data_IF_696775915568
#
_entry.id   IF_696775915568
#
_cell.length_a   1.000
_cell.length_b   1.000
_cell.length_c   1.000
_cell.angle_alpha   90.00
_cell.angle_beta   90.00
_cell.angle_gamma   90.00
#
_symmetry.space_group_name_H-M   'P 1'
#
loop_
_entity.id
_entity.type
_entity.pdbx_description
1 polymer ?
#
# COMPACT_ATOMS: atom_id res chain seq x y z
N UNK A 1 -15.30 -18.23 -6.64
CA UNK A 1 -14.95 -17.27 -5.50
C UNK A 1 -16.46 -16.33 -5.20
N UNK A 2 -17.92 -17.02 -4.69
CA UNK A 2 -18.63 -16.04 -4.06
C UNK A 2 -18.38 -14.74 -3.43
N UNK A 3 -18.66 -13.65 -4.55
CA UNK A 3 -18.42 -12.31 -3.90
C UNK A 3 -19.89 -12.24 -3.31
N UNK A 4 -19.98 -12.15 -2.00
CA UNK A 4 -21.21 -12.03 -1.29
C UNK A 4 -21.04 -10.64 -0.95
N UNK A 5 -22.26 -10.00 -1.95
CA UNK A 5 -22.33 -8.95 -1.80
C UNK A 5 -22.77 -8.27 -0.14
N UNK A 6 -21.65 -7.46 0.09
CA UNK A 6 -21.62 -6.73 1.30
C UNK A 6 -22.71 -5.47 1.40
N UNK A 7 -23.84 -5.87 1.78
CA UNK A 7 -24.57 -4.47 1.87
C UNK A 7 -24.52 -3.64 3.26
N UNK A 8 -24.60 -2.29 3.07
CA UNK A 8 -24.29 -1.84 5.01
C UNK A 8 -24.85 -2.41 5.88
N UNK A 9 -25.91 -3.31 6.39
CA UNK A 9 -26.65 -3.91 7.05
C UNK A 9 -25.57 -4.98 7.31
N UNK A 10 -24.68 -5.37 6.61
CA UNK A 10 -24.02 -7.00 7.06
C UNK A 10 -22.82 -6.47 6.99
N UNK A 11 -21.91 -4.97 6.80
CA UNK A 11 -20.84 -4.80 6.52
C UNK A 11 -20.37 -4.74 8.28
N UNK A 12 -19.17 -5.29 8.12
CA UNK A 12 -18.46 -5.19 9.37
C UNK A 12 -18.15 -3.37 10.17
N UNK A 13 -18.49 -3.54 11.42
CA UNK A 13 -18.68 -2.53 12.01
C UNK A 13 -17.83 -1.80 12.50
N UNK A 14 -16.56 -0.69 12.95
CA UNK A 14 -15.49 -0.62 13.62
C UNK A 14 -15.59 1.16 13.79
N UNK A 15 -15.39 1.17 15.49
CA UNK A 15 -15.56 2.75 16.04
C UNK A 15 -14.10 3.34 16.00
N UNK A 16 -14.02 4.42 14.95
CA UNK A 16 -12.78 4.83 15.35
C UNK A 16 -13.03 5.97 16.19
N UNK A 17 -12.19 6.37 17.03
CA UNK A 17 -11.79 7.57 18.25
C UNK A 17 -11.14 8.33 17.06
N UNK A 18 -11.44 9.88 17.07
CA UNK A 18 -10.97 10.63 15.85
C UNK A 18 -10.56 12.08 16.94
N UNK A 19 -9.13 12.32 16.64
CA UNK A 19 -8.88 13.68 17.54
C UNK A 19 -10.13 15.08 16.60
N UNK A 20 -9.43 15.85 17.61
CA UNK A 20 -11.03 16.85 17.22
C UNK A 20 -10.12 17.72 15.95
N UNK A 21 -11.37 18.09 15.11
CA UNK A 21 -10.99 18.59 14.14
C UNK A 21 -10.53 17.86 13.16
N UNK A 22 -10.19 16.36 13.44
CA UNK A 22 -10.31 15.62 11.93
C UNK A 22 -11.45 15.18 11.63
N UNK A 23 -12.21 15.05 11.83
CA UNK A 23 -13.94 14.14 11.68
C UNK A 23 -14.13 14.94 10.36
N UNK A 24 -14.27 16.59 10.98
CA UNK A 24 -14.70 17.85 9.91
C UNK A 24 -13.78 18.19 8.97
N UNK A 25 -12.63 17.62 8.65
CA UNK A 25 -11.33 17.33 7.79
C UNK A 25 -11.72 15.95 6.83
N UNK A 26 -11.95 15.36 7.41
CA UNK A 26 -12.66 14.29 6.49
C UNK A 26 -13.56 14.39 5.99
N UNK A 27 -14.46 14.71 6.43
CA UNK A 27 -15.82 15.39 5.89
C UNK A 27 -16.01 16.73 4.52
N UNK A 28 -15.04 17.26 4.50
CA UNK A 28 -14.84 18.33 3.73
C UNK A 28 -14.62 17.61 3.01
N UNK A 29 -13.56 16.96 2.59
CA UNK A 29 -12.55 16.02 1.58
C UNK A 29 -13.32 14.94 0.83
N UNK A 30 -14.12 14.49 1.88
CA UNK A 30 -15.21 13.37 1.30
C UNK A 30 -16.29 14.00 0.45
N UNK A 31 -16.97 15.05 0.70
CA UNK A 31 -18.01 16.81 0.29
C UNK A 31 -17.06 16.92 -1.33
N UNK A 32 -16.10 17.73 -1.13
CA UNK A 32 -14.78 17.60 -2.59
C UNK A 32 -14.79 16.14 -3.69
N UNK A 33 -14.78 15.01 -2.87
CA UNK A 33 -14.37 14.23 -3.67
C UNK A 33 -15.96 13.22 -4.48
N UNK A 34 -16.83 13.84 -3.80
CA UNK A 34 -17.88 13.28 -4.20
C UNK A 34 -18.82 11.92 -3.67
N UNK A 35 -17.57 11.34 -2.28
CA UNK A 35 -17.97 10.87 -1.57
C UNK A 35 -18.80 10.60 -0.26
N UNK A 36 -19.07 9.62 0.62
CA UNK A 36 -19.86 9.69 1.99
C UNK A 36 -18.67 9.47 2.51
N UNK A 37 -18.67 10.42 3.40
CA UNK A 37 -17.76 10.12 4.92
C UNK A 37 -16.45 8.69 4.85
N UNK A 38 -17.44 7.66 4.92
CA UNK A 38 -17.06 6.43 5.17
C UNK A 38 -16.27 5.77 3.89
N UNK A 39 -16.80 6.23 2.62
CA UNK A 39 -16.59 5.61 1.59
C UNK A 39 -14.95 6.52 0.92
N UNK A 40 -14.78 7.29 1.94
CA UNK A 40 -13.43 8.03 1.63
C UNK A 40 -12.52 7.69 2.95
N UNK A 41 -13.10 7.44 3.85
CA UNK A 41 -12.16 6.63 4.92
C UNK A 41 -11.21 5.08 4.07
N UNK A 42 -12.32 4.44 3.96
CA UNK A 42 -12.17 2.94 2.95
C UNK A 42 -11.06 3.33 1.92
N UNK A 43 -11.47 4.02 0.92
CA UNK A 43 -10.31 4.38 -0.09
C UNK A 43 -9.02 4.98 0.33
N UNK A 44 -8.81 5.60 1.91
CA UNK A 44 -7.53 6.07 2.19
C UNK A 44 -7.06 4.81 2.89
N UNK A 45 -7.63 3.98 3.30
CA UNK A 45 -7.14 2.96 4.15
C UNK A 45 -6.90 2.08 3.13
N UNK A 46 -7.56 1.84 2.15
CA UNK A 46 -7.34 1.11 0.70
C UNK A 46 -5.48 1.10 0.39
N UNK A 47 -5.70 2.87 -0.20
CA UNK A 47 -4.51 2.97 -1.07
C UNK A 47 -3.32 3.16 0.51
N UNK A 48 -3.88 3.20 1.59
CA UNK A 48 -2.51 3.22 2.32
C UNK A 48 -1.91 1.74 2.26
N UNK A 49 -3.09 0.57 2.43
CA UNK A 49 -2.02 -0.33 2.57
C UNK A 49 -1.59 -0.85 1.41
N UNK A 50 -2.33 -0.80 0.44
CA UNK A 50 -1.52 -1.12 -0.86
C UNK A 50 -0.26 -0.60 -1.11
N UNK A 51 -0.52 1.00 -1.10
CA UNK A 51 1.36 1.69 -0.61
C UNK A 51 2.65 0.92 -0.30
N UNK A 52 1.89 0.59 1.38
CA UNK A 52 3.10 -0.62 2.10
C UNK A 52 2.73 -1.52 1.84
N UNK A 53 2.00 -2.70 1.02
CA UNK A 53 2.50 -3.60 0.05
C UNK A 53 3.09 -3.84 -0.95
N UNK A 54 3.30 -2.61 -2.06
CA UNK A 54 3.88 -2.21 -3.12
C UNK A 54 5.30 -1.98 -2.84
N UNK A 55 5.36 -1.02 -1.71
CA UNK A 55 6.75 -0.64 -1.39
C UNK A 55 7.11 -1.62 -0.77
N UNK A 56 7.03 -2.62 -0.04
CA UNK A 56 7.37 -3.61 0.51
C UNK A 56 7.76 -4.77 -1.05
N UNK A 57 7.34 -5.09 -1.36
CA UNK A 57 7.56 -6.00 -2.97
C UNK A 57 8.92 -5.29 -3.57
N UNK A 58 8.42 -4.10 -3.88
CA UNK A 58 9.67 -3.05 -4.41
C UNK A 58 11.06 -3.07 -3.79
N UNK A 59 10.74 -2.83 -2.53
CA UNK A 59 11.98 -3.02 -1.73
C UNK A 59 12.54 -4.38 -1.75
N UNK A 60 12.15 -5.78 -1.56
CA UNK A 60 12.61 -6.84 -1.83
C UNK A 60 12.90 -6.87 -3.57
N UNK A 61 12.44 -6.56 -4.77
CA UNK A 61 13.07 -6.65 -6.09
C UNK A 61 14.41 -5.80 -5.90
N UNK A 62 14.67 -4.81 -5.25
CA UNK A 62 15.58 -3.79 -5.45
C UNK A 62 16.49 -4.21 -4.80
N UNK A 63 16.45 -4.69 -3.47
CA UNK A 63 17.44 -5.94 -2.55
C UNK A 63 17.99 -7.56 -3.67
N UNK A 64 16.98 -7.97 -4.26
CA UNK A 64 17.67 -8.97 -5.21
C UNK A 64 18.07 -8.94 -6.28
N UNK A 65 17.81 -7.57 -6.48
CA UNK A 65 18.62 -6.74 -8.36
C UNK A 65 20.01 -6.59 -7.42
N UNK A 66 20.19 -6.25 -6.18
CA UNK A 66 21.49 -5.58 -5.75
C UNK A 66 22.29 -6.87 -5.49
N UNK A 67 21.83 -7.97 -4.57
CA UNK A 67 22.62 -9.32 -4.93
C UNK A 67 22.95 -9.81 -6.25
N UNK A 68 22.37 -9.70 -6.94
CA UNK A 68 22.45 -10.21 -8.44
C UNK A 68 23.63 -9.28 -9.45
N UNK A 69 23.36 -8.26 -9.05
CA UNK A 69 24.89 -7.52 -9.84
C UNK A 69 26.05 -7.74 -9.09
N UNK A 70 26.23 -7.79 -8.00
CA UNK A 70 26.89 -7.82 -6.67
C UNK A 70 27.29 -9.43 -7.36
N UNK A 71 27.09 -10.36 -7.35
CA UNK A 71 27.32 -11.45 -7.63
C UNK A 71 28.19 -11.62 -9.53
N UNK A 72 27.52 -10.88 -10.53
CA UNK A 72 28.00 -10.51 -11.70
C UNK A 72 29.06 -9.66 -11.88
N UNK A 73 29.59 -8.84 -10.92
CA UNK A 73 30.48 -7.98 -11.11
C UNK A 73 31.94 -8.76 -10.13
N UNK A 74 31.73 -10.01 -9.43
CA UNK A 74 32.44 -10.75 -8.95
C UNK A 74 32.95 -11.46 -9.30
N UNK A 75 32.04 -12.37 -10.73
CA UNK A 75 32.38 -13.23 -11.95
C UNK A 75 32.91 -12.44 -12.77
N UNK A 76 32.70 -10.98 -13.37
CA UNK A 76 33.32 -10.74 -14.24
C UNK A 76 35.24 -10.68 -13.62
N UNK A 77 35.47 -9.70 -12.38
CA UNK A 77 36.41 -9.39 -11.56
C UNK A 77 37.65 -11.27 -11.92
N UNK A 78 36.28 -12.29 -11.44
CA UNK A 78 37.92 -13.47 -11.97
C UNK A 78 37.80 -14.15 -12.99
N UNK A 79 37.07 -13.83 -14.12
CA UNK A 79 37.21 -13.71 -15.54
C UNK A 79 38.35 -13.05 -15.56
N UNK A 80 38.56 -11.58 -15.48
CA UNK A 80 39.60 -10.78 -15.78
C UNK A 80 40.85 -11.10 -15.05
N UNK A 81 40.90 -11.96 -13.75
CA UNK A 81 42.12 -12.00 -13.28
C UNK A 81 42.74 -13.52 -13.80
N UNK A 82 41.79 -13.92 -14.48
CA UNK A 82 42.11 -15.82 -15.06
C UNK A 82 42.91 -15.26 -16.88
N UNK A 83 42.58 -14.62 -17.13
CA UNK A 83 43.03 -14.04 -18.29
C UNK A 83 44.48 -13.37 -18.47
#
# INVERSE_FOLDING_TARGET
MNQKKTTSRNADKFVIRLPDGLRDRISEVAVSNGRSMNSEIVRRLENSISDDLDSTELRKLTKILITRIEALEAQLHTQETAA
#
